data_IF_253049562685
#
_entry.id   IF_253049562685
#
_cell.length_a   1.000
_cell.length_b   1.000
_cell.length_c   1.000
_cell.angle_alpha   90.00
_cell.angle_beta   90.00
_cell.angle_gamma   90.00
#
_symmetry.space_group_name_H-M   'P 1'
#
loop_
_entity.id
_entity.type
_entity.pdbx_description
1 polymer ?
#
# COMPACT_ATOMS: atom_id res chain seq x y z
N UNK A 1 9.70 -7.88 -2.59
CA UNK A 1 9.90 -6.72 -2.62
C UNK A 1 11.14 -6.84 -1.85
N UNK A 2 12.56 -6.94 -2.83
CA UNK A 2 14.07 -6.21 -2.52
C UNK A 2 14.36 -5.39 -1.55
N UNK A 3 14.19 -4.61 -1.07
CA UNK A 3 13.64 -3.62 -0.15
C UNK A 3 14.39 -3.61 0.96
N UNK A 4 14.04 -4.61 1.57
CA UNK A 4 15.18 -5.52 2.90
C UNK A 4 16.33 -6.49 2.84
N UNK A 5 16.25 -6.74 1.81
CA UNK A 5 17.74 -7.21 1.30
C UNK A 5 19.42 -6.32 0.88
N UNK A 6 20.05 -6.57 2.28
CA UNK A 6 21.54 -6.22 2.15
C UNK A 6 21.94 -6.57 0.43
N UNK A 7 22.37 -5.15 0.01
CA UNK A 7 23.17 -5.61 -1.42
C UNK A 7 24.69 -6.02 -1.21
N UNK A 8 25.62 -6.87 -2.31
CA UNK A 8 26.72 -6.70 -2.44
C UNK A 8 27.01 -7.02 -3.57
N UNK A 9 28.44 -6.65 -3.58
CA UNK A 9 29.02 -6.47 -4.75
C UNK A 9 30.00 -8.14 -4.69
N UNK A 10 30.16 -9.46 -5.31
CA UNK A 10 31.09 -10.39 -5.22
C UNK A 10 32.59 -9.97 -5.99
N UNK A 11 33.93 -9.96 -5.21
CA UNK A 11 34.59 -10.11 -5.54
C UNK A 11 35.58 -11.35 -5.67
N UNK A 12 35.65 -11.70 -7.03
CA UNK A 12 36.21 -13.03 -7.69
C UNK A 12 37.70 -12.73 -7.60
N UNK A 13 38.62 -13.42 -7.07
CA UNK A 13 39.92 -13.82 -7.06
C UNK A 13 40.30 -15.10 -7.64
N UNK A 14 41.01 -15.60 -8.72
CA UNK A 14 41.50 -16.37 -9.59
C UNK A 14 42.57 -16.40 -9.48
N UNK A 15 43.23 -17.02 -8.62
CA UNK A 15 44.65 -17.52 -8.90
C UNK A 15 45.56 -18.07 -9.94
N UNK A 16 46.76 -18.41 -10.28
CA UNK A 16 47.35 -19.55 -11.18
C UNK A 16 46.79 -20.87 -11.43
N UNK A 17 46.90 -21.40 -10.43
CA UNK A 17 46.41 -22.80 -9.57
C UNK A 17 45.28 -22.61 -9.77
N UNK A 18 44.47 -22.03 -10.25
CA UNK A 18 42.70 -21.84 -10.68
C UNK A 18 42.24 -22.42 -9.31
N UNK A 19 42.48 -21.67 -7.87
CA UNK A 19 41.81 -21.72 -6.75
C UNK A 19 41.27 -20.70 -6.61
N UNK A 20 39.57 -20.18 -6.50
CA UNK A 20 38.57 -19.68 -6.60
C UNK A 20 38.66 -18.82 -4.97
N UNK A 21 38.67 -17.41 -5.29
CA UNK A 21 38.53 -17.31 -3.58
C UNK A 21 37.15 -16.37 -4.20
N UNK A 22 35.90 -15.86 -3.40
CA UNK A 22 34.95 -14.98 -3.55
C UNK A 22 34.88 -14.08 -2.10
N UNK A 23 35.32 -13.24 -2.13
CA UNK A 23 34.71 -12.49 -1.00
C UNK A 23 33.14 -11.58 -1.40
N UNK A 24 32.49 -10.91 -0.92
CA UNK A 24 31.31 -10.29 -0.92
C UNK A 24 31.57 -8.88 0.03
N UNK A 25 31.83 -7.87 -1.01
CA UNK A 25 31.42 -6.29 -0.56
C UNK A 25 30.02 -5.92 -0.21
N UNK A 26 29.97 -5.49 1.08
CA UNK A 26 28.08 -4.74 1.05
C UNK A 26 28.36 -3.52 0.17
N UNK A 27 27.46 -3.14 -0.25
CA UNK A 27 27.60 -1.86 -0.68
C UNK A 27 25.99 -1.32 0.02
N UNK A 28 26.59 0.25 0.49
CA UNK A 28 26.21 1.11 1.21
C UNK A 28 25.42 1.82 0.43
N UNK A 29 24.03 1.77 0.82
CA UNK A 29 23.16 2.94 -0.59
C UNK A 29 23.66 4.12 0.18
N UNK A 30 23.66 5.52 -0.82
CA UNK A 30 23.43 6.69 -0.57
C UNK A 30 22.14 6.87 0.38
N UNK A 31 21.07 6.69 0.14
CA UNK A 31 19.39 6.88 0.20
C UNK A 31 18.86 5.55 0.54
N UNK A 32 18.82 5.17 1.78
CA UNK A 32 17.95 3.81 1.65
C UNK A 32 16.20 3.82 1.01
N UNK A 33 15.57 2.56 1.01
CA UNK A 33 14.31 3.02 0.39
C UNK A 33 13.50 2.12 1.39
N UNK A 34 12.74 2.92 2.49
CA UNK A 34 11.81 2.69 3.78
C UNK A 34 10.29 2.92 3.17
N UNK A 35 9.64 1.99 4.02
CA UNK A 35 8.12 1.96 4.02
C UNK A 35 7.83 2.37 5.95
N UNK A 36 6.80 3.52 5.65
CA UNK A 36 6.62 4.10 7.04
C UNK A 36 5.22 3.82 7.27
N UNK A 37 4.87 3.97 8.38
CA UNK A 37 3.54 3.20 8.57
C UNK A 37 2.61 4.28 9.74
N UNK A 38 2.03 4.65 9.43
CA UNK A 38 0.75 5.48 10.97
C UNK A 38 -0.04 6.44 10.67
N UNK A 39 -0.69 6.86 11.64
CA UNK A 39 -1.63 7.83 11.37
C UNK A 39 -0.98 9.05 10.79
N UNK A 40 -1.07 10.48 9.88
CA UNK A 40 -0.25 10.80 9.18
C UNK A 40 -0.13 12.47 10.35
N UNK A 41 -0.28 12.52 11.33
CA UNK A 41 0.59 13.70 12.33
C UNK A 41 1.32 12.77 12.62
N UNK A 42 1.27 11.65 13.59
CA UNK A 42 2.66 11.13 13.50
C UNK A 42 3.98 10.86 12.35
N UNK A 43 3.39 10.59 10.79
CA UNK A 43 4.41 10.18 10.13
C UNK A 43 4.92 12.09 9.75
N UNK A 44 3.99 13.39 10.56
CA UNK A 44 4.49 14.38 10.33
C UNK A 44 5.48 14.78 11.38
N UNK A 45 5.56 14.43 12.28
CA UNK A 45 6.73 14.48 13.75
C UNK A 45 7.94 14.17 13.00
N UNK A 46 8.79 15.29 13.00
CA UNK A 46 10.37 15.09 12.64
C UNK A 46 10.87 13.84 13.86
N UNK A 47 10.15 14.26 15.36
CA UNK A 47 10.66 13.59 16.12
C UNK A 47 10.66 11.92 16.39
N UNK A 48 9.94 11.91 15.58
CA UNK A 48 9.41 9.96 15.43
C UNK A 48 10.42 9.57 14.28
N UNK A 49 11.23 10.12 14.01
CA UNK A 49 12.16 9.55 12.76
C UNK A 49 13.57 9.74 13.57
N UNK A 50 13.82 10.21 14.20
CA UNK A 50 15.09 10.62 14.71
C UNK A 50 15.31 9.10 14.55
N UNK A 51 17.23 9.71 14.40
CA UNK A 51 18.01 8.49 13.94
C UNK A 51 17.84 7.62 12.42
N UNK A 52 17.01 8.11 11.10
CA UNK A 52 16.18 8.17 10.07
C UNK A 52 17.01 8.98 9.37
N UNK A 53 17.62 8.93 8.11
CA UNK A 53 17.62 9.35 7.03
C UNK A 53 16.55 10.28 6.53
N UNK A 54 16.03 11.26 6.79
CA UNK A 54 15.07 12.32 6.03
C UNK A 54 14.85 12.15 4.57
N UNK A 55 16.26 12.12 3.91
CA UNK A 55 16.34 12.02 2.40
C UNK A 55 16.27 10.67 2.20
N UNK A 56 16.04 9.77 2.59
CA UNK A 56 15.71 8.37 1.97
C UNK A 56 14.69 8.59 0.90
N UNK A 57 14.09 7.52 0.18
CA UNK A 57 13.18 7.05 -0.39
C UNK A 57 12.49 6.40 0.14
N UNK A 58 11.19 7.31 0.67
CA UNK A 58 10.02 7.40 1.44
C UNK A 58 8.24 6.57 0.82
N UNK A 59 7.78 5.64 1.12
CA UNK A 59 6.61 5.09 0.78
C UNK A 59 6.07 5.10 1.89
N UNK A 60 4.76 5.80 1.98
CA UNK A 60 3.58 6.13 3.17
C UNK A 60 2.49 5.35 3.38
N UNK A 61 2.58 4.89 4.39
CA UNK A 61 1.30 3.60 4.10
C UNK A 61 0.59 4.77 5.82
N UNK A 62 -0.82 5.58 5.40
CA UNK A 62 -1.24 6.02 6.34
C UNK A 62 -2.56 5.15 6.68
N UNK A 63 -2.67 5.16 8.01
CA UNK A 63 -3.52 4.57 8.86
C UNK A 63 -4.95 5.21 9.05
N UNK A 64 -4.80 6.55 9.04
CA UNK A 64 -6.26 7.41 9.27
C UNK A 64 -7.31 6.95 8.50
N UNK A 65 -8.65 7.21 8.66
CA UNK A 65 -9.89 6.76 8.57
C UNK A 65 -10.34 8.15 7.58
N UNK A 66 -10.92 7.98 6.87
CA UNK A 66 -11.23 9.06 5.49
C UNK A 66 -10.15 9.87 4.47
N UNK A 67 -10.62 10.42 4.00
CA UNK A 67 -9.79 11.25 3.04
C UNK A 67 -8.81 12.20 3.91
N UNK A 68 -7.36 12.61 3.39
CA UNK A 68 -6.80 13.40 3.62
C UNK A 68 -5.98 14.61 2.95
N UNK A 69 -7.00 15.86 2.41
CA UNK A 69 -6.41 16.43 1.60
C UNK A 69 -4.71 16.77 1.76
N UNK A 70 -4.45 16.72 0.70
CA UNK A 70 -2.79 16.93 0.13
C UNK A 70 -2.13 16.49 0.59
N UNK A 71 -2.36 14.93 1.06
CA UNK A 71 -1.37 14.30 2.00
C UNK A 71 -0.17 14.21 1.41
N UNK A 72 0.35 14.46 0.41
CA UNK A 72 1.39 13.72 -0.53
C UNK A 72 2.58 14.82 -0.23
N UNK A 73 1.58 16.32 -0.22
CA UNK A 73 2.31 17.38 -0.49
C UNK A 73 3.16 17.81 1.33
N UNK A 74 2.13 17.84 2.15
CA UNK A 74 1.98 17.33 3.79
C UNK A 74 3.43 16.81 4.04
N UNK A 75 3.74 15.25 3.20
CA UNK A 75 5.03 14.40 3.69
C UNK A 75 5.93 14.80 2.80
N UNK A 76 5.75 15.42 1.94
CA UNK A 76 6.28 16.18 1.25
C UNK A 76 7.71 17.33 1.84
N UNK A 77 7.32 17.53 2.56
CA UNK A 77 7.53 18.53 3.71
C UNK A 77 8.88 18.19 4.62
N UNK A 78 8.13 17.06 5.07
CA UNK A 78 8.95 15.96 6.09
C UNK A 78 10.32 15.21 5.05
N UNK A 79 9.46 14.70 4.16
CA UNK A 79 10.36 13.56 3.53
C UNK A 79 10.60 14.05 1.86
N UNK A 80 11.38 14.91 1.57
CA UNK A 80 11.68 14.95 0.46
C UNK A 80 11.86 14.20 -0.58
N UNK A 81 12.04 13.40 -0.42
CA UNK A 81 12.06 12.10 -1.55
C UNK A 81 10.82 10.83 -1.61
N UNK A 82 9.54 11.42 -1.11
CA UNK A 82 8.32 10.20 -0.96
C UNK A 82 8.48 10.37 -2.35
N UNK A 83 8.18 8.64 -2.42
CA UNK A 83 7.72 8.11 -3.68
C UNK A 83 6.25 8.25 -3.75
N UNK A 84 5.63 7.75 -2.65
CA UNK A 84 4.23 7.89 -2.75
C UNK A 84 3.30 7.38 -1.75
N UNK A 85 1.88 7.49 -1.53
CA UNK A 85 1.19 6.92 -0.48
C UNK A 85 0.56 5.77 -0.91
N UNK A 86 0.06 4.91 0.27
CA UNK A 86 -1.30 4.30 0.31
C UNK A 86 -2.05 4.23 1.33
N UNK A 87 -3.54 4.87 1.26
CA UNK A 87 -4.57 4.48 2.75
C UNK A 87 -4.39 2.79 3.14
N UNK A 88 -4.18 2.57 4.05
CA UNK A 88 -4.04 1.72 4.97
C UNK A 88 -5.52 1.29 5.76
N UNK A 89 -6.85 0.89 5.27
CA UNK A 89 -7.52 1.10 6.54
C UNK A 89 -7.46 0.15 7.34
N UNK A 90 -7.29 0.03 8.54
CA UNK A 90 -7.08 -0.73 9.38
C UNK A 90 -8.39 -1.42 9.75
N UNK A 91 -9.18 -0.59 9.88
CA UNK A 91 -10.50 -1.25 10.07
C UNK A 91 -10.83 -2.66 8.95
N UNK A 92 -10.83 -2.48 8.05
CA UNK A 92 -10.20 -4.00 6.89
C UNK A 92 -9.23 -4.51 7.90
N UNK A 93 -9.16 -5.78 8.19
CA UNK A 93 -7.97 -6.87 8.36
C UNK A 93 -8.12 -7.53 6.80
N UNK A 94 -7.68 -6.79 5.94
CA UNK A 94 -7.34 -7.20 4.11
C UNK A 94 -6.01 -6.50 3.95
N UNK A 95 -5.34 -7.32 4.52
CA UNK A 95 -3.95 -7.62 4.19
C UNK A 95 -4.14 -8.40 2.74
N UNK A 96 -4.37 -7.79 1.83
CA UNK A 96 -4.81 -8.70 0.31
C UNK A 96 -6.03 -8.54 -0.18
N UNK A 97 -6.45 -7.57 -0.74
CA UNK A 97 -7.24 -6.96 -1.44
C UNK A 97 -6.56 -7.91 -2.65
N UNK A 98 -6.01 -9.38 -3.07
CA UNK A 98 -6.08 -9.57 -4.26
C UNK A 98 -8.12 -9.99 -4.21
N UNK A 99 -8.08 -9.38 -5.47
CA UNK A 99 -9.23 -9.44 -5.82
C UNK A 99 -9.59 -10.42 -6.58
N UNK A 100 -10.28 -11.22 -5.46
CA UNK A 100 -11.30 -12.12 -5.75
C UNK A 100 -12.42 -12.47 -6.63
N UNK A 101 -12.18 -11.19 -7.60
CA UNK A 101 -12.66 -11.56 -9.22
C UNK A 101 -12.25 -12.12 -9.49
N UNK A 102 -12.19 -13.68 -9.27
CA UNK A 102 -11.64 -14.64 -9.73
C UNK A 102 -12.45 -15.48 -9.92
N UNK A 103 -13.50 -15.78 -11.03
CA UNK A 103 -14.19 -17.11 -11.45
C UNK A 103 -16.00 -16.92 -11.14
N UNK A 104 -16.60 -16.20 -10.10
CA UNK A 104 -17.60 -16.21 -9.80
C UNK A 104 -18.58 -14.75 -10.38
N UNK A 105 -17.60 -13.99 -11.23
CA UNK A 105 -18.49 -12.57 -11.45
C UNK A 105 -19.81 -12.81 -12.50
N UNK A 106 -19.65 -13.63 -12.85
CA UNK A 106 -21.18 -13.96 -14.17
C UNK A 106 -21.99 -14.62 -13.61
N UNK A 107 -22.07 -14.97 -12.27
CA UNK A 107 -22.94 -16.05 -11.95
C UNK A 107 -24.13 -15.01 -10.77
N UNK A 108 -23.18 -13.76 -10.34
CA UNK A 108 -24.02 -13.07 -9.08
C UNK A 108 -24.53 -11.77 -9.70
N UNK A 109 -26.00 -11.77 -9.12
CA UNK A 109 -27.02 -10.12 -9.34
C UNK A 109 -25.82 -9.32 -9.32
N UNK A 110 -26.44 -8.25 -10.09
CA UNK A 110 -25.77 -6.64 -9.54
C UNK A 110 -25.72 -6.01 -8.14
N UNK A 111 -27.27 -6.29 -7.61
CA UNK A 111 -26.92 -5.91 -5.68
C UNK A 111 -25.73 -6.94 -5.10
N UNK A 112 -25.87 -7.90 -5.27
CA UNK A 112 -24.86 -8.80 -4.93
C UNK A 112 -23.30 -8.53 -5.01
N UNK A 113 -23.37 -7.93 -6.37
CA UNK A 113 -22.00 -7.43 -7.03
C UNK A 113 -21.46 -5.87 -6.14
N UNK A 114 -22.51 -5.12 -6.21
CA UNK A 114 -22.72 -3.44 -5.19
C UNK A 114 -22.41 -4.03 -3.53
N UNK A 115 -22.83 -4.83 -3.11
CA UNK A 115 -23.70 -5.53 -1.71
C UNK A 115 -21.67 -5.67 -1.39
N UNK A 116 -20.89 -6.70 -2.19
CA UNK A 116 -19.56 -6.65 -1.99
C UNK A 116 -18.32 -5.41 -1.97
N UNK A 117 -18.82 -4.53 -2.89
CA UNK A 117 -18.24 -3.40 -3.16
C UNK A 117 -18.42 -1.97 -2.56
N UNK A 118 -19.11 -2.57 -2.01
CA UNK A 118 -19.72 -1.76 -0.43
C UNK A 118 -19.16 -1.91 0.45
N UNK A 119 -18.37 -3.69 1.15
CA UNK A 119 -17.75 -4.03 2.19
C UNK A 119 -16.52 -3.86 2.04
N UNK A 120 -16.06 -3.63 0.86
CA UNK A 120 -14.94 -3.61 0.28
C UNK A 120 -14.51 -2.52 0.66
N UNK A 121 -15.05 -1.40 0.53
CA UNK A 121 -14.95 -0.21 0.74
C UNK A 121 -15.29 0.51 1.94
N UNK A 122 -16.14 0.26 2.40
CA UNK A 122 -16.83 0.57 4.00
C UNK A 122 -16.38 -0.13 5.19
N UNK A 123 -15.74 -1.32 4.67
CA UNK A 123 -15.39 -2.44 5.66
C UNK A 123 -16.74 -2.86 6.57
N UNK A 124 -17.71 -2.74 6.31
CA UNK A 124 -19.50 -3.19 6.92
C UNK A 124 -19.84 -3.55 5.63
N UNK A 125 -21.19 -4.00 6.53
CA UNK A 125 -22.28 -4.31 5.72
C UNK A 125 -23.32 -3.03 5.24
N UNK A 126 -24.05 -3.07 4.48
CA UNK A 126 -24.81 -1.88 4.04
C UNK A 126 -26.12 -1.88 5.11
N UNK A 127 -26.73 -0.74 5.50
CA UNK A 127 -27.80 -0.86 6.29
C UNK A 127 -29.28 -0.92 5.63
N UNK A 128 -30.21 -1.98 6.05
CA UNK A 128 -31.64 -2.04 5.26
C UNK A 128 -31.82 -0.51 4.48
N UNK A 129 -32.05 0.64 5.16
CA UNK A 129 -32.38 1.67 4.22
C UNK A 129 -31.65 2.57 3.28
N UNK A 130 -30.42 1.92 3.14
CA UNK A 130 -29.51 1.98 1.58
C UNK A 130 -29.71 1.04 0.95
N UNK A 131 -29.65 0.06 1.49
CA UNK A 131 -29.88 -1.31 0.69
C UNK A 131 -30.89 -1.22 -0.03
N UNK A 132 -32.18 -0.80 0.38
CA UNK A 132 -33.60 -1.22 -0.59
C UNK A 132 -33.73 0.29 -1.38
N UNK A 133 -32.67 1.32 -1.37
CA UNK A 133 -32.33 2.45 -2.15
C UNK A 133 -31.82 1.89 -3.31
N UNK A 134 -31.14 1.28 -3.01
CA UNK A 134 -29.86 0.66 -4.09
C UNK A 134 -31.01 -0.13 -4.85
N UNK A 135 -31.22 -1.20 -4.42
CA UNK A 135 -32.33 -1.84 -4.59
C UNK A 135 -33.39 -1.26 -6.17
N UNK A 136 -33.84 -0.02 -5.66
CA UNK A 136 -34.99 0.27 -6.46
C UNK A 136 -33.75 0.94 -7.36
N UNK A 137 -32.95 1.49 -7.56
CA UNK A 137 -32.00 2.25 -8.54
C UNK A 137 -32.10 1.18 -9.38
N UNK A 138 -31.46 0.37 -9.26
CA UNK A 138 -30.78 -1.03 -10.07
C UNK A 138 -32.23 -1.44 -10.77
N UNK A 139 -33.10 -1.34 -10.34
CA UNK A 139 -34.32 -2.21 -11.06
C UNK A 139 -34.87 -1.05 -11.86
N UNK A 140 -34.63 0.25 -11.59
CA UNK A 140 -35.06 1.16 -12.59
C UNK A 140 -34.24 1.79 -13.83
N UNK A 141 -33.05 1.26 -13.64
CA UNK A 141 -32.22 0.74 -14.07
C UNK A 141 -31.91 -0.32 -15.59
N UNK A 142 -32.65 -1.24 -14.67
CA UNK A 142 -33.14 -2.46 -15.77
C UNK A 142 -34.48 -2.19 -16.27
N UNK A 143 -35.43 -1.49 -16.02
CA UNK A 143 -36.54 -1.19 -17.02
C UNK A 143 -36.40 0.12 -18.28
N UNK A 144 -34.98 0.76 -17.64
CA UNK A 144 -34.85 1.63 -18.84
C UNK A 144 -34.14 1.10 -19.80
N UNK A 145 -34.12 -0.20 -20.21
CA UNK A 145 -33.49 -0.89 -20.99
C UNK A 145 -34.43 -1.52 -22.08
#
# INVERSE_FOLDING_TARGET
SEWKQKKSIPVIDINKDKNLKVELIEIKPLRDLRVIRGPIDELLNRENHQGTNLNDYVFAEITDEGEILDAISKLRAVFPNIMGLRMVNTSLGIENSKTAAGDNFREKSLDELFGEFYIDLKGKEMDEARNSEVIKILEELERGK
#
